data_IF_721692133804
#
_entry.id   IF_721692133804
#
_cell.length_a   1.000
_cell.length_b   1.000
_cell.length_c   1.000
_cell.angle_alpha   90.00
_cell.angle_beta   90.00
_cell.angle_gamma   90.00
#
_symmetry.space_group_name_H-M   'P 1'
#
loop_
_entity.id
_entity.type
_entity.pdbx_description
1 polymer ?
#
# COMPACT_ATOMS: atom_id res chain seq x y z
N UNK A 1 -54.70 -39.44 -19.11
CA UNK A 1 -53.82 -39.54 -18.97
C UNK A 1 -53.43 -38.32 -18.28
N UNK A 2 -52.23 -38.71 -17.31
CA UNK A 2 -51.60 -38.10 -16.48
C UNK A 2 -50.73 -37.14 -16.48
N UNK A 3 -50.61 -35.99 -16.96
CA UNK A 3 -49.35 -35.01 -17.01
C UNK A 3 -48.37 -35.22 -15.46
N UNK A 4 -47.30 -35.91 -15.67
CA UNK A 4 -46.33 -35.91 -14.28
C UNK A 4 -45.26 -34.31 -14.57
N UNK A 5 -45.55 -33.83 -13.57
CA UNK A 5 -44.90 -32.42 -13.62
C UNK A 5 -43.54 -32.82 -12.94
N UNK A 6 -42.40 -32.60 -13.36
CA UNK A 6 -40.86 -33.05 -12.94
C UNK A 6 -40.48 -31.75 -11.98
N UNK A 7 -40.74 -31.72 -11.18
CA UNK A 7 -39.92 -30.79 -9.92
C UNK A 7 -38.90 -30.41 -10.20
N UNK A 8 -38.11 -28.92 -10.75
CA UNK A 8 -36.45 -29.08 -10.56
C UNK A 8 -36.40 -28.48 -9.48
N UNK A 9 -35.50 -29.65 -8.59
CA UNK A 9 -34.50 -29.56 -7.45
C UNK A 9 -33.48 -28.65 -8.15
N UNK A 10 -33.74 -26.96 -7.70
CA UNK A 10 -32.28 -26.29 -8.24
C UNK A 10 -32.05 -26.74 -6.52
N UNK A 11 -30.55 -26.83 -6.67
CA UNK A 11 -29.59 -27.03 -5.22
C UNK A 11 -29.56 -25.12 -5.37
N UNK A 12 -30.21 -24.86 -4.04
CA UNK A 12 -30.26 -23.36 -3.37
C UNK A 12 -29.22 -23.82 -1.69
N UNK A 13 -28.28 -23.16 -1.66
CA UNK A 13 -27.40 -22.86 -0.71
C UNK A 13 -26.97 -23.97 0.29
N UNK A 14 -25.34 -24.20 -0.27
CA UNK A 14 -24.29 -24.26 0.95
C UNK A 14 -24.04 -23.31 1.48
N UNK A 15 -24.47 -22.83 2.31
CA UNK A 15 -23.49 -22.07 3.30
C UNK A 15 -22.49 -22.26 4.00
N UNK A 16 -21.70 -22.20 3.18
CA UNK A 16 -20.29 -22.94 3.81
C UNK A 16 -20.35 -21.76 4.87
N UNK A 17 -20.56 -22.24 6.18
CA UNK A 17 -19.86 -22.02 7.37
C UNK A 17 -18.75 -22.11 7.20
N UNK A 18 -17.72 -21.25 7.21
CA UNK A 18 -16.65 -20.71 7.21
C UNK A 18 -15.75 -20.15 8.78
N UNK A 19 -16.02 -20.85 9.45
CA UNK A 19 -15.61 -20.70 10.92
C UNK A 19 -14.16 -20.03 11.16
N UNK A 20 -13.69 -19.07 11.26
CA UNK A 20 -12.27 -18.71 11.30
C UNK A 20 -11.54 -19.05 12.20
N UNK A 21 -10.26 -19.49 12.25
CA UNK A 21 -9.26 -20.48 12.86
C UNK A 21 -9.50 -19.27 14.12
N UNK A 22 -9.53 -18.15 14.06
CA UNK A 22 -9.94 -17.81 15.55
C UNK A 22 -11.13 -18.27 16.20
N UNK A 23 -12.44 -18.04 15.34
CA UNK A 23 -13.66 -18.97 16.29
C UNK A 23 -13.58 -20.43 16.80
N UNK A 24 -12.66 -21.32 16.12
CA UNK A 24 -12.23 -22.21 16.31
C UNK A 24 -11.18 -22.78 17.92
N UNK A 25 -10.57 -21.71 18.03
CA UNK A 25 -9.47 -21.59 19.51
C UNK A 25 -10.38 -21.22 20.37
N UNK A 26 -11.37 -20.26 20.00
CA UNK A 26 -12.47 -19.93 21.32
C UNK A 26 -13.03 -20.77 21.24
N UNK A 27 -13.58 -21.54 20.66
CA UNK A 27 -14.94 -22.78 21.23
C UNK A 27 -13.84 -23.68 21.46
N UNK A 28 -13.31 -23.92 21.18
CA UNK A 28 -12.10 -25.16 22.04
C UNK A 28 -11.68 -24.93 23.51
N UNK A 29 -11.40 -23.86 23.68
CA UNK A 29 -10.85 -23.26 25.35
C UNK A 29 -12.26 -23.23 25.88
N UNK A 30 -13.44 -22.43 25.24
CA UNK A 30 -14.80 -22.57 26.11
C UNK A 30 -15.02 -24.05 26.50
N UNK A 31 -14.69 -25.37 25.85
CA UNK A 31 -15.07 -26.41 25.84
C UNK A 31 -14.39 -27.04 27.09
N UNK A 32 -13.17 -26.79 26.95
CA UNK A 32 -12.04 -27.36 27.74
C UNK A 32 -12.17 -26.52 29.12
N UNK A 33 -12.97 -25.17 28.95
CA UNK A 33 -12.86 -24.43 30.47
C UNK A 33 -14.56 -25.17 31.12
N UNK A 34 -15.35 -25.37 30.27
CA UNK A 34 -16.61 -26.17 30.50
C UNK A 34 -16.45 -27.41 31.08
N UNK A 35 -15.33 -28.20 30.74
CA UNK A 35 -14.86 -29.86 31.05
C UNK A 35 -14.34 -29.53 32.55
N UNK A 36 -13.32 -28.11 33.49
CA UNK A 36 -12.56 -27.98 34.11
C UNK A 36 -14.00 -27.67 35.00
N UNK A 37 -14.69 -27.09 35.11
CA UNK A 37 -15.47 -26.34 35.93
C UNK A 37 -16.63 -27.05 36.04
N UNK A 38 -16.54 -28.69 35.80
CA UNK A 38 -17.40 -29.47 36.27
C UNK A 38 -17.64 -30.50 37.41
N UNK A 39 -18.82 -30.03 38.63
CA UNK A 39 -18.99 -30.65 40.31
C UNK A 39 -18.81 -32.45 39.43
N UNK A 40 -18.49 -33.10 40.64
CA UNK A 40 -18.53 -34.59 40.64
C UNK A 40 -19.95 -34.98 40.63
N UNK A 41 -20.51 -35.48 39.69
CA UNK A 41 -21.69 -36.15 40.08
C UNK A 41 -21.76 -36.96 38.75
N UNK A 42 -22.50 -38.59 39.05
CA UNK A 42 -22.76 -39.65 37.77
C UNK A 42 -23.06 -39.01 36.39
N UNK A 43 -23.89 -37.97 36.23
CA UNK A 43 -24.12 -37.08 34.71
C UNK A 43 -22.56 -36.58 34.25
N UNK A 44 -21.34 -36.62 34.74
CA UNK A 44 -20.73 -35.76 34.37
C UNK A 44 -19.52 -36.90 33.36
N UNK A 45 -19.84 -37.89 33.67
CA UNK A 45 -19.19 -38.75 32.70
C UNK A 45 -19.73 -39.10 31.13
N UNK A 46 -21.09 -39.17 31.04
CA UNK A 46 -21.67 -38.92 29.53
C UNK A 46 -21.56 -37.81 28.81
N UNK A 47 -21.42 -36.71 30.39
CA UNK A 47 -20.81 -34.56 29.32
C UNK A 47 -19.91 -34.90 28.82
N UNK A 48 -18.75 -35.49 29.47
CA UNK A 48 -17.24 -35.55 29.45
C UNK A 48 -16.99 -36.02 28.54
N UNK A 49 -17.25 -37.14 27.59
CA UNK A 49 -17.84 -38.30 26.71
C UNK A 49 -18.59 -37.36 25.70
N UNK A 50 -19.74 -37.15 25.70
CA UNK A 50 -20.31 -36.18 24.54
C UNK A 50 -18.83 -34.90 24.01
N UNK A 51 -18.70 -34.47 24.98
CA UNK A 51 -17.59 -33.28 24.91
C UNK A 51 -16.42 -33.89 24.31
N UNK A 52 -16.09 -34.67 24.87
CA UNK A 52 -14.24 -35.23 23.62
C UNK A 52 -14.83 -35.90 22.50
N UNK A 53 -15.97 -36.25 21.92
CA UNK A 53 -16.91 -36.76 20.71
C UNK A 53 -17.12 -35.57 19.73
N UNK A 54 -17.37 -34.35 20.60
CA UNK A 54 -17.46 -32.93 19.70
C UNK A 54 -15.96 -32.52 19.65
N UNK A 55 -15.28 -32.69 20.49
CA UNK A 55 -13.51 -32.41 19.90
C UNK A 55 -13.30 -32.91 19.16
N UNK A 56 -13.34 -34.40 18.79
CA UNK A 56 -12.28 -35.06 18.04
C UNK A 56 -13.31 -34.65 16.48
N UNK A 57 -14.66 -34.46 16.47
CA UNK A 57 -15.31 -33.72 15.10
C UNK A 57 -14.90 -32.66 14.88
N UNK A 58 -14.25 -31.89 15.95
CA UNK A 58 -13.52 -30.69 15.30
C UNK A 58 -12.82 -30.09 14.85
N UNK A 59 -11.80 -31.55 15.83
CA UNK A 59 -10.58 -31.50 15.32
C UNK A 59 -10.25 -32.41 13.86
N UNK A 60 -11.52 -33.15 13.03
CA UNK A 60 -11.53 -33.60 12.06
C UNK A 60 -11.56 -33.15 10.90
N UNK A 61 -12.76 -32.20 11.42
CA UNK A 61 -12.76 -31.16 10.31
C UNK A 61 -11.74 -29.89 10.13
N UNK A 62 -11.41 -29.98 11.42
CA UNK A 62 -9.64 -28.86 10.70
C UNK A 62 -8.59 -29.69 9.91
N UNK A 63 -8.42 -30.85 10.52
CA UNK A 63 -7.78 -31.80 9.69
C UNK A 63 -7.77 -31.98 8.21
N UNK A 64 -9.55 -32.56 7.92
CA UNK A 64 -9.89 -32.07 6.39
C UNK A 64 -10.08 -30.10 5.23
N UNK A 65 -10.13 -29.76 6.42
CA UNK A 65 -9.79 -28.32 6.05
C UNK A 65 -8.21 -27.88 5.83
N UNK A 66 -7.67 -28.51 6.63
CA UNK A 66 -6.22 -28.63 6.42
C UNK A 66 -5.58 -29.30 5.18
N UNK A 67 -6.29 -30.55 4.82
CA UNK A 67 -5.58 -31.36 3.91
C UNK A 67 -6.65 -31.06 2.35
N UNK A 68 -7.67 -30.16 2.35
CA UNK A 68 -7.89 -29.59 1.56
C UNK A 68 -6.95 -28.38 1.25
N UNK A 69 -5.66 -28.97 0.63
CA UNK A 69 -4.79 -27.72 -0.22
C UNK A 69 -5.71 -27.31 -1.56
N UNK A 70 -5.88 -25.95 -0.89
CA UNK A 70 -6.23 -24.97 -1.59
C UNK A 70 -5.50 -25.27 -2.48
N UNK A 71 -5.39 -25.95 -3.87
CA UNK A 71 -4.77 -25.75 -4.83
C UNK A 71 -4.79 -24.26 -5.53
N UNK A 72 -3.24 -23.70 -5.17
CA UNK A 72 -3.37 -22.27 -5.97
C UNK A 72 -2.97 -22.82 -7.00
N UNK A 73 -4.29 -22.22 -7.84
CA UNK A 73 -3.64 -22.81 -9.54
C UNK A 73 -3.82 -21.50 -10.48
N UNK A 74 -2.28 -21.68 -10.45
CA UNK A 74 -2.14 -20.44 -11.49
C UNK A 74 -2.93 -20.85 -12.58
N UNK A 75 -3.62 -19.84 -13.22
CA UNK A 75 -4.86 -19.59 -13.95
C UNK A 75 -4.09 -18.53 -15.12
N UNK A 76 -4.68 -18.83 -16.40
CA UNK A 76 -4.68 -17.45 -17.30
C UNK A 76 -6.69 -16.90 -17.32
N UNK A 77 -6.69 -16.48 -17.11
CA UNK A 77 -8.36 -15.59 -17.50
C UNK A 77 -8.76 -14.52 -17.68
N UNK A 78 -9.10 -14.72 -19.51
CA UNK A 78 -9.69 -13.35 -19.78
C UNK A 78 -10.91 -12.75 -19.00
N UNK A 79 -10.68 -11.52 -19.21
CA UNK A 79 -11.69 -10.82 -18.80
C UNK A 79 -12.20 -9.60 -19.65
N UNK A 80 -13.46 -8.82 -20.36
CA UNK A 80 -13.78 -7.68 -20.96
C UNK A 80 -12.35 -6.80 -20.90
N UNK A 81 -11.93 -6.52 -19.71
CA UNK A 81 -10.96 -5.37 -19.73
C UNK A 81 -9.26 -5.61 -20.02
N UNK A 82 -9.15 -6.84 -20.38
CA UNK A 82 -8.18 -7.65 -20.29
C UNK A 82 -8.06 -9.58 -19.47
N UNK A 83 -6.37 -9.14 -19.25
CA UNK A 83 -5.91 -10.88 -19.47
C UNK A 83 -4.78 -11.17 -17.87
N UNK A 84 -5.97 -11.96 -17.11
CA UNK A 84 -5.28 -12.48 -16.15
C UNK A 84 -4.57 -13.42 -16.09
N UNK A 85 -3.49 -13.48 -15.45
CA UNK A 85 -2.14 -14.97 -15.08
C UNK A 85 -1.54 -14.66 -13.54
N UNK A 86 -2.39 -15.88 -13.56
CA UNK A 86 -1.86 -15.91 -11.79
C UNK A 86 -2.56 -16.97 -10.51
N UNK A 87 -2.68 -16.31 -9.19
CA UNK A 87 -3.09 -17.56 -8.34
C UNK A 87 -4.65 -17.32 -7.88
N UNK A 88 -5.38 -17.68 -8.25
CA UNK A 88 -6.62 -18.17 -7.82
C UNK A 88 -6.99 -18.50 -6.42
N UNK A 89 -7.83 -18.14 -5.42
CA UNK A 89 -8.57 -18.86 -4.86
C UNK A 89 -10.55 -18.63 -5.03
N UNK A 90 -10.78 -19.83 -5.22
CA UNK A 90 -12.56 -19.51 -5.35
C UNK A 90 -12.62 -18.63 -6.92
N UNK A 91 -12.23 -18.71 -7.46
CA UNK A 91 -11.99 -18.11 -8.47
C UNK A 91 -11.97 -16.58 -8.52
N UNK A 92 -11.00 -16.15 -7.41
CA UNK A 92 -11.28 -14.80 -6.88
C UNK A 92 -9.84 -14.71 -7.02
N UNK A 93 -9.14 -13.58 -7.48
CA UNK A 93 -7.79 -12.79 -7.29
C UNK A 93 -7.21 -12.92 -5.80
N UNK A 94 -6.32 -13.74 -6.13
CA UNK A 94 -5.28 -13.88 -4.94
C UNK A 94 -3.83 -14.13 -4.60
N UNK A 95 -3.02 -13.93 -3.91
CA UNK A 95 -1.56 -14.36 -4.18
C UNK A 95 -1.02 -13.25 -4.95
N UNK A 96 -0.16 -14.00 -5.93
CA UNK A 96 0.49 -13.31 -7.20
C UNK A 96 -0.34 -13.50 -8.49
N UNK A 97 0.18 -12.45 -9.26
CA UNK A 97 -0.52 -12.79 -10.26
C UNK A 97 -0.12 -11.11 -11.29
N UNK A 98 -0.35 -11.15 -12.49
CA UNK A 98 -0.25 -10.51 -13.74
C UNK A 98 -1.86 -10.12 -14.41
N UNK A 99 -1.97 -8.70 -14.27
CA UNK A 99 -2.99 -8.65 -15.20
C UNK A 99 -2.20 -7.23 -15.99
N UNK A 100 -2.75 -7.59 -17.58
CA UNK A 100 -2.46 -6.93 -18.62
C UNK A 100 -4.13 -6.37 -19.27
N UNK A 101 -4.25 -4.90 -19.36
CA UNK A 101 -5.55 -4.33 -19.33
C UNK A 101 -5.13 -4.16 -21.01
N UNK A 102 -6.18 -3.60 -21.61
CA UNK A 102 -6.60 -3.77 -23.57
C UNK A 102 -6.58 -2.40 -23.00
N UNK A 103 -5.94 -1.74 -22.38
CA UNK A 103 -5.61 0.15 -22.62
C UNK A 103 -4.01 -0.30 -22.63
N UNK A 104 -3.41 -1.01 -22.66
CA UNK A 104 -2.18 -1.09 -22.08
C UNK A 104 -1.25 -1.37 -21.13
N UNK A 105 -1.95 -0.74 -19.48
CA UNK A 105 -1.58 -0.78 -18.67
C UNK A 105 -1.53 -2.55 -18.28
N UNK A 106 -0.18 -2.34 -17.02
CA UNK A 106 -0.10 -3.52 -16.96
C UNK A 106 -0.11 -3.51 -15.35
N UNK A 107 -0.21 -4.47 -14.34
CA UNK A 107 0.43 -4.75 -13.17
C UNK A 107 1.15 -6.12 -12.90
N UNK A 108 1.82 -6.20 -11.80
CA UNK A 108 2.84 -7.56 -11.39
C UNK A 108 2.42 -7.52 -9.85
N UNK A 109 2.14 -8.45 -9.20
CA UNK A 109 2.32 -7.84 -8.06
C UNK A 109 1.46 -8.88 -7.18
N UNK A 110 1.15 -8.60 -5.81
CA UNK A 110 -0.01 -9.43 -4.83
C UNK A 110 -1.10 -9.19 -5.14
N UNK A 111 -2.32 -9.59 -4.85
CA UNK A 111 -3.87 -9.93 -5.17
C UNK A 111 -4.07 -10.28 -3.55
N UNK A 112 -5.63 -9.68 -3.26
CA UNK A 112 -6.39 -10.20 -2.41
C UNK A 112 -7.58 -9.85 -2.60
N UNK A 113 -8.39 -10.90 -2.58
CA UNK A 113 -9.98 -10.33 -2.55
C UNK A 113 -10.48 -9.60 -3.99
N UNK A 114 -9.68 -10.04 -5.05
CA UNK A 114 -9.77 -9.23 -6.73
C UNK A 114 -9.40 -7.95 -6.98
N UNK A 115 -8.68 -7.20 -5.62
CA UNK A 115 -7.75 -6.18 -5.48
C UNK A 115 -6.05 -6.25 -5.47
N UNK A 116 -5.62 -5.36 -6.40
CA UNK A 116 -4.09 -5.46 -6.01
C UNK A 116 -3.83 -5.10 -4.32
N UNK A 117 -3.08 -5.38 -3.60
CA UNK A 117 -2.80 -5.58 -2.09
C UNK A 117 -1.43 -6.35 -2.06
N UNK A 118 -0.71 -5.12 -0.95
CA UNK A 118 1.21 -5.81 -1.36
C UNK A 118 1.79 -5.25 -1.96
N UNK A 119 2.65 -5.87 -2.30
CA UNK A 119 3.84 -5.41 -3.24
C UNK A 119 3.26 -5.77 -4.77
N UNK A 120 3.64 -4.36 -5.40
CA UNK A 120 3.63 -4.64 -6.74
C UNK A 120 4.48 -3.86 -7.46
N UNK A 121 4.07 -3.84 -8.76
CA UNK A 121 5.09 -2.93 -9.89
C UNK A 121 3.47 -2.95 -11.03
N UNK A 122 3.12 -1.50 -11.08
CA UNK A 122 2.02 -1.10 -12.44
C UNK A 122 3.09 -0.08 -13.06
N UNK A 123 2.94 -0.64 -14.37
CA UNK A 123 3.28 -0.04 -15.96
C UNK A 123 2.08 0.50 -16.19
N UNK A 124 2.33 1.81 -16.46
CA UNK A 124 1.19 2.72 -17.12
C UNK A 124 1.73 2.72 -18.65
N UNK A 125 0.13 2.65 -19.42
CA UNK A 125 0.66 2.72 -21.01
C UNK A 125 1.44 3.79 -21.25
N UNK A 126 1.84 4.96 -20.81
CA UNK A 126 2.39 6.29 -21.40
C UNK A 126 3.59 6.22 -21.02
N UNK A 127 4.13 4.92 -20.79
CA UNK A 127 5.66 4.82 -19.99
C UNK A 127 6.15 4.71 -18.45
N UNK A 128 5.34 5.01 -17.96
CA UNK A 128 5.47 6.04 -16.39
C UNK A 128 5.46 4.12 -15.84
N UNK A 129 6.00 4.32 -14.21
CA UNK A 129 6.35 2.79 -13.63
C UNK A 129 6.02 3.53 -12.21
N UNK A 130 4.99 2.86 -11.66
CA UNK A 130 4.85 2.78 -9.84
C UNK A 130 5.46 1.24 -9.35
N UNK A 131 6.41 1.27 -8.14
CA UNK A 131 7.03 0.13 -7.79
C UNK A 131 7.11 0.56 -6.40
N UNK A 132 5.97 0.00 -5.61
CA UNK A 132 6.06 -0.13 -4.09
C UNK A 132 4.22 -1.08 -3.49
N UNK A 133 4.04 -0.53 -2.67
CA UNK A 133 2.84 -1.12 -1.88
C UNK A 133 1.64 -0.64 -2.38
N UNK A 134 0.75 -1.39 -2.50
CA UNK A 134 -0.53 -1.35 -2.82
C UNK A 134 -2.22 -1.87 -1.82
N UNK A 135 -3.07 -1.23 -1.79
CA UNK A 135 -4.10 -1.63 -0.71
C UNK A 135 -5.17 -1.05 -1.29
N UNK A 136 -6.44 -2.23 -1.28
CA UNK A 136 -7.87 -1.73 -2.20
C UNK A 136 -7.53 -1.57 -3.73
N UNK A 137 -6.58 -1.83 -4.27
CA UNK A 137 -6.29 -1.13 -5.92
C UNK A 137 -5.92 0.04 -5.47
N UNK A 138 -5.37 0.92 -4.67
CA UNK A 138 -4.53 2.30 -4.67
C UNK A 138 -3.30 2.19 -4.08
N UNK A 139 -2.12 2.60 -4.62
CA UNK A 139 -1.35 3.37 -4.48
C UNK A 139 -1.14 3.64 -2.97
N UNK A 140 -0.43 3.16 -1.56
CA UNK A 140 -0.47 3.36 -0.52
C UNK A 140 0.79 2.70 0.54
N UNK A 141 1.07 3.52 1.35
CA UNK A 141 2.57 3.66 1.99
C UNK A 141 3.46 3.99 1.00
N UNK A 142 4.72 2.90 0.80
CA UNK A 142 6.30 3.57 0.30
C UNK A 142 6.08 3.00 -1.20
N UNK A 143 6.75 3.94 -1.56
CA UNK A 143 6.78 3.47 -3.21
C UNK A 143 8.18 4.50 -4.09
N UNK A 144 8.47 3.41 -5.26
CA UNK A 144 8.85 4.54 -5.98
C UNK A 144 7.91 4.82 -7.91
N UNK A 145 8.05 6.00 -7.91
CA UNK A 145 7.60 6.30 -9.19
C UNK A 145 8.52 6.47 -10.08
N UNK A 146 8.74 6.06 -11.32
CA UNK A 146 9.07 6.76 -12.40
C UNK A 146 8.25 7.04 -13.69
N UNK A 147 9.00 8.27 -13.86
CA UNK A 147 8.05 9.02 -15.05
C UNK A 147 9.18 8.21 -15.57
N UNK A 148 8.46 8.58 -17.39
CA UNK A 148 8.92 8.80 -18.31
C UNK A 148 9.74 9.45 -19.19
N UNK A 149 9.88 10.75 -17.90
CA UNK A 149 10.41 11.61 -18.58
C UNK A 149 11.97 11.23 -17.94
N UNK A 150 12.19 10.59 -16.74
CA UNK A 150 13.47 10.13 -16.45
C UNK A 150 13.68 10.69 -15.14
N UNK A 151 12.63 11.12 -14.75
CA UNK A 151 12.37 11.95 -13.10
C UNK A 151 11.80 10.30 -12.41
N UNK A 152 11.73 10.79 -11.07
CA UNK A 152 11.59 10.13 -10.33
C UNK A 152 11.69 10.61 -8.57
N UNK A 153 10.17 10.32 -8.38
CA UNK A 153 10.03 10.37 -7.20
C UNK A 153 10.13 8.87 -5.85
N UNK A 154 10.68 8.95 -4.45
CA UNK A 154 10.40 8.04 -3.82
C UNK A 154 10.13 8.38 -2.62
N UNK A 155 9.01 8.15 -2.09
CA UNK A 155 8.48 8.29 -0.68
C UNK A 155 7.39 7.73 -0.47
N UNK A 156 6.66 8.78 0.25
CA UNK A 156 4.87 8.34 0.82
C UNK A 156 3.71 8.18 -0.08
N UNK A 157 2.75 7.66 -0.32
CA UNK A 157 1.65 7.69 -1.01
C UNK A 157 0.21 6.99 -0.59
N UNK A 158 -0.49 8.02 -0.84
CA UNK A 158 -1.83 7.74 -0.63
C UNK A 158 -2.82 8.07 -1.66
N UNK A 159 -3.67 7.42 -1.66
CA UNK A 159 -4.72 7.14 -2.75
C UNK A 159 -3.72 7.54 -4.53
N UNK A 160 -2.68 7.24 -5.05
CA UNK A 160 -2.35 7.37 -5.87
C UNK A 160 -1.19 8.67 -5.71
N UNK A 161 -1.27 9.26 -4.82
CA UNK A 161 -0.37 11.09 -4.77
C UNK A 161 0.75 10.49 -3.88
N UNK A 162 1.81 10.76 -4.09
CA UNK A 162 2.65 11.25 -3.10
C UNK A 162 2.00 12.29 -2.17
N UNK A 163 2.56 11.58 -0.81
CA UNK A 163 2.18 12.18 0.39
C UNK A 163 2.99 11.87 1.54
N UNK A 164 3.08 12.79 2.89
CA UNK A 164 4.27 12.58 3.69
C UNK A 164 5.59 12.74 3.35
N UNK A 165 6.46 12.33 3.12
CA UNK A 165 8.01 12.21 3.47
C UNK A 165 8.43 11.89 2.36
N UNK A 166 9.20 12.42 1.32
CA UNK A 166 9.59 12.12 0.17
C UNK A 166 10.56 12.78 -0.83
N UNK A 167 11.32 12.14 -1.54
CA UNK A 167 12.95 12.76 -2.71
C UNK A 167 12.00 12.32 -4.17
N UNK A 168 11.92 14.12 -4.27
CA UNK A 168 11.97 13.99 -5.62
C UNK A 168 13.13 14.06 -6.52
N UNK A 169 13.57 13.15 -7.30
CA UNK A 169 14.90 13.37 -8.60
C UNK A 169 14.23 14.22 -9.43
N UNK A 170 15.10 15.34 -10.00
CA UNK A 170 15.06 15.82 -11.25
C UNK A 170 16.17 15.29 -12.20
N UNK A 171 15.38 14.56 -13.48
CA UNK A 171 16.43 13.87 -14.23
C UNK A 171 16.29 14.60 -15.88
N UNK A 172 15.27 15.48 -16.01
CA UNK A 172 14.81 15.61 -17.19
C UNK A 172 14.65 17.64 -16.96
N UNK A 173 15.02 18.56 -18.35
CA UNK A 173 14.82 19.66 -18.40
C UNK A 173 15.59 20.70 -17.76
N UNK A 174 14.95 21.92 -17.21
CA UNK A 174 16.19 23.29 -16.64
C UNK A 174 16.61 22.34 -15.57
N UNK A 175 15.85 22.03 -14.48
CA UNK A 175 16.28 20.97 -13.14
C UNK A 175 17.22 19.63 -12.79
N UNK A 176 17.40 19.61 -14.53
CA UNK A 176 18.00 18.32 -14.16
C UNK A 176 19.68 17.91 -14.15
N UNK A 177 19.53 17.30 -12.84
CA UNK A 177 20.15 16.79 -11.64
C UNK A 177 19.60 17.71 -10.58
N UNK A 178 19.02 18.21 -10.35
CA UNK A 178 19.06 18.55 -8.96
C UNK A 178 17.77 17.60 -8.18
N UNK A 179 17.34 17.77 -6.82
CA UNK A 179 16.59 16.81 -5.78
C UNK A 179 16.17 17.45 -5.04
N UNK A 180 14.79 17.31 -4.46
CA UNK A 180 13.70 17.95 -3.62
C UNK A 180 13.59 16.74 -2.78
N UNK A 181 14.08 17.01 -1.20
CA UNK A 181 13.59 15.81 -0.28
C UNK A 181 12.96 16.92 0.61
N UNK A 182 11.72 15.89 1.60
CA UNK A 182 10.95 17.08 2.07
C UNK A 182 9.36 16.60 2.55
N UNK A 183 8.36 17.48 2.51
CA UNK A 183 7.21 17.16 2.87
C UNK A 183 5.99 17.53 1.59
N UNK A 184 5.65 16.66 1.30
CA UNK A 184 4.48 16.20 -0.49
C UNK A 184 3.20 16.53 0.58
N UNK A 185 2.09 16.68 -0.30
CA UNK A 185 0.94 16.86 -0.03
C UNK A 185 0.33 16.74 -1.99
N UNK A 186 -0.30 15.93 -2.01
CA UNK A 186 -1.31 16.08 -2.88
C UNK A 186 -0.38 16.50 -4.18
N UNK A 187 0.67 15.03 -4.43
CA UNK A 187 2.09 15.57 -5.60
C UNK A 187 2.84 16.56 -5.86
N UNK A 188 2.65 17.12 -4.97
CA UNK A 188 3.48 18.67 -4.51
C UNK A 188 4.03 18.72 -3.63
N UNK A 189 5.20 19.27 -3.59
CA UNK A 189 6.14 19.78 -2.46
C UNK A 189 5.71 20.70 -1.52
N UNK A 190 5.26 20.57 -0.39
CA UNK A 190 4.30 21.47 0.96
C UNK A 190 4.85 21.38 1.86
N UNK A 191 5.12 22.08 2.93
CA UNK A 191 5.51 21.83 3.96
C UNK A 191 7.27 22.35 4.46
N UNK A 192 8.11 21.59 4.83
CA UNK A 192 9.16 21.43 4.94
C UNK A 192 10.23 20.56 4.20
N UNK A 193 11.33 21.13 3.57
CA UNK A 193 12.10 20.64 2.54
C UNK A 193 13.80 21.08 2.32
N UNK A 194 13.84 20.47 1.38
CA UNK A 194 15.14 20.50 1.18
C UNK A 194 15.53 20.65 -0.40
N UNK A 195 15.80 21.80 -0.80
CA UNK A 195 16.20 21.70 -2.46
C UNK A 195 17.59 21.85 -2.40
N UNK A 196 17.78 20.64 -3.68
CA UNK A 196 19.57 20.49 -3.52
C UNK A 196 19.78 21.33 -5.19
N UNK A 197 20.20 22.26 -5.35
CA UNK A 197 20.58 22.33 -6.62
C UNK A 197 21.53 21.20 -7.29
N UNK A 198 22.21 21.32 -8.73
CA UNK A 198 23.07 20.72 -9.24
C UNK A 198 24.26 21.64 -9.37
N UNK A 199 24.33 22.90 -8.99
CA UNK A 199 25.42 24.23 -8.99
C UNK A 199 26.15 23.27 -7.41
N UNK A 200 25.70 22.48 -6.64
CA UNK A 200 26.07 22.36 -5.02
C UNK A 200 25.57 23.35 -4.49
N UNK A 201 24.65 24.30 -4.39
CA UNK A 201 23.77 25.07 -3.67
C UNK A 201 22.51 24.36 -2.99
N UNK A 202 22.14 24.28 -1.77
CA UNK A 202 20.87 24.39 -1.15
C UNK A 202 19.79 24.98 -0.60
N UNK A 203 19.11 24.93 -0.86
CA UNK A 203 17.87 25.93 -0.07
C UNK A 203 16.93 24.86 0.85
N UNK A 204 17.01 25.30 2.41
CA UNK A 204 16.19 24.33 3.16
C UNK A 204 14.99 25.56 4.17
N UNK A 205 14.04 25.01 4.23
CA UNK A 205 13.07 25.60 4.52
C UNK A 205 11.49 25.25 4.52
N UNK A 206 10.77 26.54 4.10
CA UNK A 206 9.17 26.40 3.88
C UNK A 206 8.81 26.12 2.22
N UNK A 207 8.20 25.46 2.05
CA UNK A 207 7.83 25.47 0.92
C UNK A 207 5.91 25.02 0.43
N UNK A 208 6.05 26.12 -0.33
CA UNK A 208 3.87 25.86 -0.52
C UNK A 208 4.01 25.39 -2.32
N UNK A 209 3.40 24.99 -2.56
CA UNK A 209 2.76 24.54 -4.00
C UNK A 209 4.05 24.08 -4.95
N UNK A 210 4.99 23.68 -4.82
CA UNK A 210 6.52 23.29 -5.19
C UNK A 210 7.80 24.70 -5.02
N UNK A 211 7.03 25.32 -4.06
CA UNK A 211 7.89 27.09 -4.20
C UNK A 211 8.01 27.24 -3.32
N UNK A 212 9.46 27.81 -2.93
CA UNK A 212 10.06 28.28 -1.22
C UNK A 212 8.80 29.47 -1.30
N UNK A 213 8.27 28.93 0.02
CA UNK A 213 7.15 30.00 0.39
C UNK A 213 7.50 29.73 1.90
N UNK A 214 7.47 30.98 2.83
CA UNK A 214 8.02 30.93 3.98
C UNK A 214 9.62 31.17 4.48
N UNK A 215 9.44 31.06 5.42
CA UNK A 215 11.07 31.03 6.00
C UNK A 215 12.38 29.83 5.50
N UNK A 216 13.70 30.52 5.37
CA UNK A 216 14.36 29.56 4.33
C UNK A 216 15.65 30.18 4.76
N UNK A 217 16.61 29.02 4.47
CA UNK A 217 17.95 29.23 4.16
C UNK A 217 18.64 28.77 3.05
N UNK A 218 19.39 29.71 2.31
CA UNK A 218 19.82 29.36 1.26
C UNK A 218 21.89 29.38 1.34
N UNK A 219 21.86 27.89 1.16
CA UNK A 219 23.18 27.71 1.60
C UNK A 219 24.18 27.97 -0.09
N UNK A 220 24.99 28.29 -0.39
CA UNK A 220 25.78 28.89 -1.50
C UNK A 220 26.85 27.56 -1.31
N UNK A 221 27.65 27.24 -2.69
CA UNK A 221 28.37 26.24 -2.94
C UNK A 221 29.52 26.87 -2.46
N UNK A 222 29.66 28.46 -2.56
CA UNK A 222 31.25 28.91 -1.66
C UNK A 222 31.11 28.85 -0.39
N UNK A 223 30.30 28.65 0.82
CA UNK A 223 30.28 28.84 1.92
C UNK A 223 29.20 29.63 2.35
N UNK A 224 29.05 30.21 1.82
CA UNK A 224 27.78 31.56 2.06
C UNK A 224 26.43 31.25 2.77
N UNK A 225 25.97 31.51 3.76
CA UNK A 225 24.47 31.27 4.10
C UNK A 225 23.92 32.23 3.83
N UNK A 226 22.45 32.33 3.67
CA UNK A 226 21.42 33.70 3.38
C UNK A 226 20.43 33.33 3.53
N UNK A 227 19.57 33.82 5.06
CA UNK A 227 18.89 33.80 5.76
C UNK A 227 17.20 34.44 5.71
N UNK A 228 16.43 34.23 5.34
CA UNK A 228 15.13 35.31 5.22
C UNK A 228 13.82 34.56 4.50
N UNK A 229 12.59 35.70 4.10
CA UNK A 229 11.92 35.38 3.86
C UNK A 229 11.56 35.24 2.50
N UNK A 230 10.94 33.95 2.06
CA UNK A 230 10.74 33.69 0.87
C UNK A 230 8.83 33.82 0.30
N UNK A 231 8.75 34.09 -0.50
CA UNK A 231 6.95 34.01 -1.07
C UNK A 231 7.10 34.05 -2.81
N UNK A 232 6.25 32.82 -3.44
CA UNK A 232 5.96 32.23 -4.79
C UNK A 232 7.20 31.83 -5.07
N UNK A 233 8.09 31.41 -4.43
CA UNK A 233 9.88 31.17 -5.19
C UNK A 233 10.82 32.33 -4.89
N UNK A 234 10.37 33.18 -4.25
CA UNK A 234 11.55 34.55 -4.75
C UNK A 234 11.69 34.87 -3.52
N UNK A 235 12.82 35.34 -2.95
CA UNK A 235 13.53 36.12 -1.78
C UNK A 235 12.55 37.26 -1.66
N UNK A 236 12.03 37.88 -0.15
CA UNK A 236 11.14 38.86 -0.06
C UNK A 236 11.62 39.64 1.54
N UNK A 237 11.92 40.89 1.21
CA UNK A 237 12.34 41.85 2.60
C UNK A 237 13.59 41.74 2.88
N UNK A 238 13.93 41.75 4.11
CA UNK A 238 15.19 41.88 4.54
C UNK A 238 15.78 40.37 4.92
N UNK A 239 17.33 40.16 4.04
CA UNK A 239 17.80 38.73 4.66
C UNK A 239 19.07 39.09 5.42
N UNK A 240 19.48 37.95 5.62
CA UNK A 240 20.82 38.29 6.52
C UNK A 240 21.93 37.13 5.60
N UNK A 241 23.02 37.78 5.14
CA UNK A 241 24.12 36.40 4.37
C UNK A 241 25.22 37.08 5.70
N UNK A 242 25.87 35.30 5.84
CA UNK A 242 26.49 35.17 6.51
C UNK A 242 28.01 34.50 5.37
N UNK A 243 29.02 35.55 5.06
CA UNK A 243 29.43 35.34 3.94
C UNK A 243 30.79 34.46 4.60
N UNK A 244 31.29 33.27 3.56
CA UNK A 244 32.37 32.44 4.45
C UNK A 244 33.49 32.89 5.08
N UNK A 245 33.97 34.26 4.27
CA UNK A 245 34.87 35.06 5.01
C UNK A 245 34.89 35.74 6.77
N UNK A 246 33.35 35.46 6.42
CA UNK A 246 32.81 36.15 8.57
C UNK A 246 31.98 37.11 8.58
N UNK A 247 32.20 37.99 7.17
CA UNK A 247 31.83 39.21 6.84
C UNK A 247 30.16 38.76 7.30
N UNK A 248 28.73 39.66 7.62
CA UNK A 248 27.24 39.62 7.77
C UNK A 248 27.20 40.75 6.61
N UNK A 249 26.21 40.79 5.75
CA UNK A 249 25.64 41.27 5.00
C UNK A 249 24.04 41.33 5.34
N UNK A 250 23.47 42.73 5.24
CA UNK A 250 21.84 42.77 4.77
C UNK A 250 21.39 42.95 3.67
N UNK A 251 20.55 42.50 3.04
CA UNK A 251 20.05 42.54 1.70
C UNK A 251 18.50 42.76 2.00
N UNK A 252 17.94 43.72 1.24
CA UNK A 252 16.87 44.06 0.46
C UNK A 252 16.41 43.83 -0.52
N UNK A 253 15.09 43.10 -0.65
CA UNK A 253 14.59 42.41 -1.46
C UNK A 253 13.30 43.22 -1.91
#
# INVERSE_FOLDING_TARGET
>A
MEETQMLNYSPQNKDNLTISFDNFSKIKNGIINSLNNLSYNTDKEVIINDLQSILEIINKIKEENNNEKVEEIIKRKEYENGIYEGEFRNEIREGKGKMIWNDGDRYEGEWKNDNKNGIGIYYYNNGDRYEGEFKNDACEGRGIYYYISGDRYEGEFKNWKSEGKGIYYYNYGECAGDKYDGEFKDDVGNGKGIYYYKSGDRYEGDFKDDKKDGKGIYYYKNGDRELGDYLNGKPIGKHVKLCSDGNIVTINY
#
